data_IF_610440912611
#
_entry.id   IF_610440912611
#
_cell.length_a   1.000
_cell.length_b   1.000
_cell.length_c   1.000
_cell.angle_alpha   90.00
_cell.angle_beta   90.00
_cell.angle_gamma   90.00
#
_symmetry.space_group_name_H-M   'P 1'
#
loop_
_entity.id
_entity.type
_entity.pdbx_description
1 polymer ?
#
# COMPACT_ATOMS: atom_id res chain seq x y z
N UNK A 1 -8.21 2.65 5.93
CA UNK A 1 -7.47 2.22 5.94
C UNK A 1 -8.25 0.64 4.94
N UNK A 2 -7.52 -0.12 4.18
CA UNK A 2 -7.90 -1.14 3.48
C UNK A 2 -6.89 -2.30 3.23
N UNK A 3 -7.40 -3.71 3.48
CA UNK A 3 -6.76 -4.81 2.87
C UNK A 3 -6.79 -5.03 1.81
N UNK A 4 -6.26 -5.76 0.47
CA UNK A 4 -6.00 -6.11 -0.62
C UNK A 4 -6.50 -5.07 -1.90
N UNK A 5 -7.62 -5.44 -2.49
CA UNK A 5 -8.18 -4.67 -3.47
C UNK A 5 -8.57 -3.08 -2.48
N UNK A 6 -8.97 -3.67 -1.02
CA UNK A 6 -9.70 -2.02 -0.71
C UNK A 6 -8.20 -1.28 -0.14
N UNK A 7 -7.19 -2.02 -0.15
CA UNK A 7 -6.05 -1.66 0.18
C UNK A 7 -5.24 -0.33 -0.92
N UNK A 8 -5.59 -1.32 -2.37
CA UNK A 8 -5.26 -0.23 -3.56
C UNK A 8 -6.08 1.03 -3.56
N UNK A 9 -7.61 0.69 -2.89
CA UNK A 9 -8.30 2.11 -3.30
C UNK A 9 -7.96 2.56 -2.07
N UNK A 10 -7.64 2.12 -0.75
CA UNK A 10 -7.23 3.46 -0.19
C UNK A 10 -6.18 4.60 -0.29
N UNK A 11 -5.43 3.51 -1.29
CA UNK A 11 -4.25 4.88 -1.33
C UNK A 11 -4.93 5.53 -3.02
N UNK A 12 -5.22 5.06 -3.80
CA UNK A 12 -6.61 5.85 -4.70
C UNK A 12 -7.15 6.89 -4.28
N UNK A 13 -7.62 6.48 -2.84
CA UNK A 13 -8.50 7.93 -2.42
C UNK A 13 -7.79 9.17 -2.36
N UNK A 14 -6.43 8.85 -2.08
CA UNK A 14 -5.38 10.53 -1.89
C UNK A 14 -5.50 11.16 -3.37
N UNK A 15 -5.60 10.66 -4.35
CA UNK A 15 -5.65 11.21 -5.58
C UNK A 15 -7.35 11.63 -6.05
N UNK A 16 -8.42 11.57 -5.24
CA UNK A 16 -9.71 11.78 -5.66
C UNK A 16 -10.13 12.86 -4.70
N UNK A 17 -9.68 12.41 -3.32
CA UNK A 17 -10.45 13.41 -2.69
C UNK A 17 -9.53 14.21 -1.74
N UNK A 18 -9.31 14.94 -0.70
CA UNK A 18 -8.66 15.46 0.25
C UNK A 18 -8.86 15.18 1.81
N UNK A 19 -10.17 14.10 2.07
CA UNK A 19 -10.48 13.98 3.02
C UNK A 19 -9.73 13.17 4.06
N UNK A 20 -9.20 12.22 3.41
CA UNK A 20 -8.17 11.37 4.24
C UNK A 20 -6.44 11.62 4.30
N UNK A 21 -5.95 11.99 5.34
CA UNK A 21 -4.93 12.36 5.31
C UNK A 21 -3.67 11.19 5.96
N UNK A 22 -3.92 9.90 6.64
CA UNK A 22 -3.63 8.96 6.89
C UNK A 22 -4.28 7.55 6.64
N UNK A 23 -3.37 6.68 5.73
CA UNK A 23 -3.58 5.72 4.72
C UNK A 23 -2.79 4.52 5.40
N UNK A 24 -3.56 3.43 5.45
CA UNK A 24 -2.96 2.37 5.73
C UNK A 24 -3.01 1.52 4.43
N UNK A 25 -2.37 0.96 3.74
CA UNK A 25 -2.73 0.06 2.68
C UNK A 25 -1.90 -1.60 3.01
N UNK A 26 -2.89 -2.40 3.58
CA UNK A 26 -2.77 -3.82 4.07
C UNK A 26 -3.01 -4.98 2.43
N UNK A 27 -1.41 -5.53 2.28
CA UNK A 27 -1.63 -6.55 1.53
C UNK A 27 -2.32 -5.73 -0.12
N UNK A 28 -2.24 -4.41 -0.06
CA UNK A 28 -2.79 -3.78 -1.37
C UNK A 28 -2.55 -4.60 -2.22
N UNK A 29 -3.50 -4.24 -3.07
CA UNK A 29 -3.50 -5.03 -4.72
C UNK A 29 -3.00 -4.09 -5.88
N UNK A 30 -1.42 -3.60 -5.54
CA UNK A 30 -0.67 -2.61 -6.11
C UNK A 30 0.11 -3.40 -7.71
N UNK A 31 -0.14 -4.58 -7.50
CA UNK A 31 -0.32 -5.04 -8.78
C UNK A 31 -1.15 -4.51 -10.31
N UNK A 32 -2.25 -4.05 -9.74
CA UNK A 32 -3.37 -3.83 -10.32
C UNK A 32 -2.47 -3.19 -11.83
N UNK A 33 -2.94 -3.30 -13.22
CA UNK A 33 -2.47 -2.76 -14.30
C UNK A 33 -2.40 -1.55 -14.52
N UNK A 34 -1.24 -0.52 -14.55
CA UNK A 34 -1.08 0.97 -14.99
C UNK A 34 -1.32 1.51 -13.32
N UNK A 35 -1.44 1.26 -12.29
CA UNK A 35 -1.56 1.91 -10.84
C UNK A 35 -0.01 2.17 -10.86
N UNK A 36 1.24 2.01 -11.03
CA UNK A 36 2.54 2.01 -10.63
C UNK A 36 2.71 3.97 -11.32
N UNK A 37 2.66 3.26 -12.73
CA UNK A 37 2.60 4.33 -13.21
C UNK A 37 1.49 5.22 -13.18
N UNK A 38 -0.09 5.88 -13.15
CA UNK A 38 -0.56 6.50 -11.84
C UNK A 38 -0.14 7.31 -10.90
N UNK A 39 0.24 6.28 -10.09
CA UNK A 39 1.16 6.81 -8.50
C UNK A 39 1.90 8.18 -9.20
N UNK A 40 3.18 7.36 -10.39
CA UNK A 40 4.55 8.15 -10.26
C UNK A 40 4.13 9.77 -11.12
N UNK A 41 2.65 9.48 -11.96
CA UNK A 41 2.70 10.46 -12.92
C UNK A 41 1.40 11.75 -12.47
N UNK A 42 0.91 11.40 -11.26
CA UNK A 42 -0.12 12.02 -10.65
C UNK A 42 0.44 13.02 -9.02
N UNK A 43 -0.76 13.80 -9.10
CA UNK A 43 -0.03 14.16 -7.46
C UNK A 43 -1.38 14.06 -6.60
N UNK A 44 -1.53 13.55 -5.32
CA UNK A 44 -2.37 13.40 -4.49
C UNK A 44 -2.87 14.53 -4.00
N UNK A 45 -4.27 14.36 -4.53
CA UNK A 45 -5.08 15.71 -3.82
C UNK A 45 -5.49 15.88 -2.09
N UNK A 46 -4.61 14.68 -1.47
CA UNK A 46 -5.35 14.84 0.21
C UNK A 46 -3.56 15.53 0.18
N UNK A 47 -3.31 16.26 1.56
CA UNK A 47 -2.44 15.84 2.36
C UNK A 47 -1.79 14.76 3.04
N UNK A 48 -1.31 13.67 2.48
CA UNK A 48 -1.01 12.34 3.27
C UNK A 48 -0.01 13.13 3.96
N UNK A 49 -0.30 12.82 5.68
CA UNK A 49 1.05 12.64 6.42
C UNK A 49 2.00 11.47 6.72
N UNK A 50 0.95 10.20 7.18
CA UNK A 50 1.24 9.33 7.12
C UNK A 50 0.48 7.92 6.25
N UNK A 51 1.58 7.15 5.52
CA UNK A 51 1.39 6.13 4.59
C UNK A 51 1.88 4.94 5.18
N UNK A 52 1.03 3.83 5.62
CA UNK A 52 1.57 2.31 5.83
C UNK A 52 1.45 1.62 4.97
N UNK A 53 2.19 0.83 4.16
CA UNK A 53 2.28 0.04 3.74
C UNK A 53 2.87 -1.46 3.97
N UNK A 54 2.05 -2.50 4.04
CA UNK A 54 2.24 -3.65 4.06
C UNK A 54 2.21 -4.95 3.33
N UNK A 55 2.68 -5.96 3.46
CA UNK A 55 2.81 -7.23 2.30
C UNK A 55 3.07 -8.88 3.08
N UNK A 56 2.58 -9.85 2.83
CA UNK A 56 2.95 -10.51 3.00
C UNK A 56 4.25 -10.96 1.87
N UNK A 57 5.59 -11.78 2.29
CA UNK A 57 6.74 -11.92 2.32
C UNK A 57 6.77 -13.17 0.98
N UNK A 58 5.68 -13.93 0.51
CA UNK A 58 5.15 -15.10 -0.22
C UNK A 58 4.05 -14.71 -1.33
N UNK A 59 3.71 -13.34 -0.86
CA UNK A 59 2.92 -13.31 -1.87
C UNK A 59 2.47 -12.90 -3.53
N UNK A 60 4.32 -12.20 -3.58
CA UNK A 60 4.66 -12.43 -4.72
C UNK A 60 5.83 -13.70 -5.56
N UNK A 61 5.39 -14.93 -5.34
CA UNK A 61 6.17 -16.05 -5.21
C UNK A 61 4.60 -16.86 -5.49
N UNK A 62 4.54 -16.48 -6.74
CA UNK A 62 3.23 -17.18 -7.82
C UNK A 62 3.77 -17.27 -8.87
N UNK A 63 3.08 -17.83 -9.78
CA UNK A 63 3.13 -18.17 -11.25
C UNK A 63 2.39 -16.97 -12.26
N UNK A 64 1.27 -16.32 -11.46
CA UNK A 64 0.22 -15.33 -12.26
C UNK A 64 1.28 -14.30 -12.68
N UNK A 65 1.62 -13.70 -13.82
CA UNK A 65 2.24 -12.48 -13.93
C UNK A 65 2.02 -11.04 -13.24
N UNK A 66 0.57 -11.25 -13.26
CA UNK A 66 0.44 -9.87 -12.38
C UNK A 66 0.54 -9.77 -10.67
N UNK A 67 0.33 -11.09 -10.06
CA UNK A 67 0.75 -10.99 -8.68
C UNK A 67 2.16 -10.96 -8.69
N UNK A 68 2.61 -11.46 -9.18
CA UNK A 68 4.48 -11.88 -9.22
C UNK A 68 5.37 -10.33 -9.00
N UNK A 69 4.98 -9.19 -9.63
CA UNK A 69 5.42 -8.16 -9.22
C UNK A 69 4.92 -6.80 -8.42
N UNK A 70 3.79 -7.75 -7.11
CA UNK A 70 3.13 -6.61 -6.17
C UNK A 70 4.07 -6.69 -5.41
N UNK A 71 5.42 -7.22 -5.14
CA UNK A 71 5.96 -6.79 -3.97
C UNK A 71 6.89 -5.92 -4.77
N UNK A 72 7.66 -6.06 -5.47
CA UNK A 72 8.31 -4.88 -6.25
C UNK A 72 7.66 -3.28 -6.67
N UNK A 73 6.46 -3.39 -6.61
CA UNK A 73 5.58 -2.14 -6.79
C UNK A 73 5.61 -1.98 -5.85
N UNK A 74 5.02 -2.32 -5.00
CA UNK A 74 5.23 -1.78 -3.55
C UNK A 74 6.28 -0.98 -2.87
N UNK A 75 7.15 -2.04 -2.98
CA UNK A 75 8.53 -0.98 -2.66
C UNK A 75 9.13 -0.05 -3.41
N UNK A 76 8.43 0.51 -4.78
CA UNK A 76 8.73 1.13 -5.57
C UNK A 76 7.70 2.55 -5.18
N UNK A 77 6.50 2.06 -5.08
CA UNK A 77 5.79 2.83 -3.90
C UNK A 77 6.21 3.42 -2.60
N UNK A 78 6.47 2.74 -2.11
CA UNK A 78 7.25 3.21 -0.68
C UNK A 78 8.34 4.19 -0.96
N UNK A 79 9.24 3.45 -1.78
CA UNK A 79 10.58 4.65 -2.12
C UNK A 79 9.90 5.87 -2.39
N UNK A 80 8.99 5.93 -3.55
CA UNK A 80 8.52 7.41 -4.29
C UNK A 80 8.12 8.12 -2.77
N UNK A 81 7.10 7.53 -2.28
CA UNK A 81 6.80 8.63 -0.73
C UNK A 81 7.49 8.81 0.04
N UNK A 82 8.43 8.41 0.41
CA UNK A 82 9.72 8.37 1.38
C UNK A 82 10.70 9.95 0.71
N UNK A 83 10.52 9.62 -0.71
CA UNK A 83 11.76 10.76 -0.75
C UNK A 83 10.63 12.03 -0.95
N UNK A 84 9.48 11.79 -0.90
CA UNK A 84 8.73 12.90 -0.87
C UNK A 84 8.37 13.75 0.29
N UNK A 85 9.18 13.11 1.53
CA UNK A 85 8.93 13.50 2.79
C UNK A 85 7.79 12.92 3.92
N UNK A 86 7.01 12.09 3.12
CA UNK A 86 5.89 11.35 3.56
C UNK A 86 6.33 10.59 4.78
N UNK A 87 5.82 10.42 6.25
CA UNK A 87 5.98 9.32 6.73
C UNK A 87 5.69 8.41 6.55
N UNK A 88 6.42 7.25 6.14
CA UNK A 88 5.55 5.73 5.43
C UNK A 88 6.32 5.05 5.78
N UNK A 89 6.36 3.69 5.69
CA UNK A 89 7.11 2.40 6.50
C UNK A 89 5.95 1.64 5.23
N UNK A 90 7.07 0.59 5.05
CA UNK A 90 6.58 -0.72 4.68
C UNK A 90 7.32 -1.77 5.47
N UNK A 91 6.16 -3.09 5.51
CA UNK A 91 6.16 -4.05 6.55
C UNK A 91 6.59 -5.40 5.40
N UNK A 92 6.99 -6.24 5.86
CA UNK A 92 6.94 -7.07 5.26
C UNK A 92 6.71 -8.52 6.11
N UNK A 93 5.56 -8.83 6.21
CA UNK A 93 4.98 -9.63 6.77
C UNK A 93 5.42 -10.87 6.75
N UNK A 94 5.85 -12.23 7.33
CA UNK A 94 5.60 -14.03 7.17
C UNK A 94 4.32 -14.43 6.42
N UNK A 95 4.52 -15.20 5.62
CA UNK A 95 3.26 -15.79 4.78
C UNK A 95 2.70 -14.91 3.38
N UNK A 96 1.67 -16.00 3.72
CA UNK A 96 0.99 -15.16 2.25
C UNK A 96 -0.22 -13.64 2.22
N UNK A 97 -0.70 -13.83 1.11
CA UNK A 97 -1.83 -12.57 1.22
C UNK A 97 -2.77 -13.33 2.12
N UNK A 98 -3.13 -14.19 2.66
CA UNK A 98 -4.28 -14.33 3.25
C UNK A 98 -4.30 -14.96 4.85
N UNK A 99 -2.93 -14.49 4.86
CA UNK A 99 -2.60 -14.97 6.40
C UNK A 99 -2.48 -13.83 7.58
N UNK A 100 -3.22 -14.16 8.84
CA UNK A 100 -3.74 -13.29 9.61
C UNK A 100 -3.67 -11.67 9.09
N UNK A 101 -4.51 -11.32 8.35
CA UNK A 101 -5.39 -10.05 7.93
C UNK A 101 -5.52 -9.26 8.27
N UNK A 102 -6.59 -10.03 10.21
CA UNK A 102 -7.43 -9.20 10.77
C UNK A 102 -5.81 -8.34 11.72
N UNK A 103 -4.64 -9.12 12.10
CA UNK A 103 -3.85 -8.29 12.56
C UNK A 103 -2.97 -7.89 11.88
N UNK A 104 -2.85 -8.31 10.85
CA UNK A 104 -2.02 -6.99 10.18
C UNK A 104 -2.49 -5.80 9.40
N UNK A 105 -3.86 -6.06 9.95
CA UNK A 105 -4.99 -4.57 9.46
C UNK A 105 -4.96 -3.68 10.43
N UNK A 106 -5.20 -4.22 11.70
CA UNK A 106 -4.75 -4.03 12.91
C UNK A 106 -3.66 -3.03 12.79
N UNK A 107 -2.20 -4.04 12.62
CA UNK A 107 -1.29 -3.01 12.91
C UNK A 107 -0.96 -1.85 12.17
N UNK A 108 -1.58 -1.85 10.89
CA UNK A 108 -1.61 -0.74 10.34
C UNK A 108 -1.97 0.28 10.87
N UNK A 109 -3.67 0.09 11.27
CA UNK A 109 -4.64 1.53 11.94
C UNK A 109 -3.43 1.85 13.08
N UNK A 110 -3.03 0.68 13.97
CA UNK A 110 -2.31 1.37 14.67
C UNK A 110 -1.20 2.46 14.58
N UNK A 111 -0.69 2.00 13.49
CA UNK A 111 0.53 2.98 12.92
C UNK A 111 0.25 4.23 12.63
N UNK A 112 -0.97 4.53 11.47
CA UNK A 112 -1.31 5.56 11.43
C UNK A 112 -1.98 6.66 12.14
N UNK A 113 -1.97 6.21 13.03
CA UNK A 113 -2.86 6.85 14.17
C UNK A 113 -1.99 7.72 15.20
N UNK A 114 -0.46 6.83 15.14
CA UNK A 114 0.61 7.67 16.26
C UNK A 114 1.09 8.71 15.04
#
# INVERSE_FOLDING_TARGET
>A
AGYSLAGLFALYTAYQTDLFTRIASVSGSLWFPKFMKYVLSHEMKASVSHLYLSLGDKEAKTHNPYLKIVEENTEKIFDHFKEKGLRTTFELNPGNHFQQPNERTAAGIVWILK
#
